data_IF_680641256724
#
_entry.id   IF_680641256724
#
_cell.length_a   1.000
_cell.length_b   1.000
_cell.length_c   1.000
_cell.angle_alpha   90.00
_cell.angle_beta   90.00
_cell.angle_gamma   90.00
#
_symmetry.space_group_name_H-M   'P 1'
#
loop_
_entity.id
_entity.type
_entity.pdbx_description
1 polymer ?
#
# COMPACT_ATOMS: atom_id res chain seq x y z
N UNK A 1 -12.99 -24.86 3.79
CA UNK A 1 -11.79 -24.00 3.55
C UNK A 1 -12.46 -22.23 3.87
N UNK A 2 -11.77 -22.42 5.73
CA UNK A 2 -11.66 -21.33 6.14
C UNK A 2 -11.13 -20.23 5.76
N UNK A 3 -10.79 -18.78 5.54
CA UNK A 3 -12.16 -18.16 5.73
C UNK A 3 -11.28 -16.83 4.61
N UNK A 4 -11.72 -16.37 3.56
CA UNK A 4 -11.59 -15.21 3.11
C UNK A 4 -11.57 -13.65 3.93
N UNK A 5 -10.73 -13.67 5.03
CA UNK A 5 -10.55 -12.09 5.55
C UNK A 5 -10.19 -10.95 4.94
N UNK A 6 -10.93 -11.04 3.93
CA UNK A 6 -10.73 -9.49 3.02
C UNK A 6 -12.29 -9.10 4.21
N UNK A 7 -12.00 -8.96 5.50
CA UNK A 7 -12.80 -7.58 5.92
C UNK A 7 -13.10 -6.60 4.72
N UNK A 8 -14.48 -6.18 5.00
CA UNK A 8 -14.45 -5.29 3.63
C UNK A 8 -13.29 -3.83 4.33
N UNK A 9 -12.57 -3.55 2.86
CA UNK A 9 -11.41 -2.65 3.07
C UNK A 9 -11.85 -1.38 3.18
N UNK A 10 -11.91 -0.56 4.47
CA UNK A 10 -12.12 0.87 4.44
C UNK A 10 -11.49 1.60 3.84
N UNK A 11 -11.56 2.49 2.55
CA UNK A 11 -10.17 2.86 2.02
C UNK A 11 -10.38 4.28 2.77
N UNK A 12 -8.70 4.56 2.87
CA UNK A 12 -8.56 5.59 3.13
C UNK A 12 -8.13 7.11 2.19
N UNK A 13 -8.81 8.02 2.50
CA UNK A 13 -8.46 9.08 1.53
C UNK A 13 -7.52 9.95 2.45
N UNK A 14 -6.99 9.97 0.81
CA UNK A 14 -4.98 10.86 1.08
C UNK A 14 -4.72 11.87 0.14
N UNK A 15 -4.85 13.31 0.64
CA UNK A 15 -4.66 14.37 -0.30
C UNK A 15 -3.25 14.43 -0.35
N UNK A 16 -2.38 14.95 -0.92
CA UNK A 16 -1.26 15.39 -1.18
C UNK A 16 -0.87 16.39 -1.89
N UNK A 17 -0.11 17.06 -1.69
CA UNK A 17 0.21 18.70 -3.14
C UNK A 17 0.92 17.96 -4.11
N UNK A 18 1.08 18.59 -5.28
CA UNK A 18 1.90 18.46 -6.61
C UNK A 18 3.62 18.44 -6.01
N UNK A 19 4.09 18.13 -6.49
CA UNK A 19 5.54 18.03 -5.89
C UNK A 19 6.05 17.76 -4.72
N UNK A 20 5.15 17.13 -4.49
CA UNK A 20 5.54 16.36 -2.64
C UNK A 20 5.71 15.08 -2.94
N UNK A 21 6.35 14.22 -1.62
CA UNK A 21 6.00 12.52 -1.23
C UNK A 21 5.18 12.36 -1.27
N UNK A 22 4.60 11.04 -1.89
CA UNK A 22 3.41 10.52 -2.11
C UNK A 22 4.40 9.57 -0.58
N UNK A 23 3.58 9.46 0.42
CA UNK A 23 4.31 8.51 1.59
C UNK A 23 2.32 7.39 1.36
N UNK A 24 2.56 6.23 1.34
CA UNK A 24 1.21 5.05 1.86
C UNK A 24 1.81 3.61 2.73
N UNK A 25 1.45 3.58 3.33
CA UNK A 25 1.89 2.51 4.54
C UNK A 25 1.61 1.64 4.56
N UNK A 26 1.77 0.14 4.96
CA UNK A 26 0.97 -0.92 4.63
C UNK A 26 1.82 -1.93 6.54
N UNK A 27 0.51 -2.15 7.02
CA UNK A 27 0.86 -2.93 8.14
C UNK A 27 0.60 -4.58 7.73
N UNK A 28 2.12 -4.89 7.96
CA UNK A 28 1.59 -6.40 7.64
C UNK A 28 1.68 -7.54 8.44
N UNK A 29 1.39 -7.90 9.79
CA UNK A 29 0.54 -8.53 10.52
C UNK A 29 1.73 -9.31 10.72
N UNK A 30 2.79 -9.43 10.22
CA UNK A 30 3.88 -10.68 10.50
C UNK A 30 5.37 -10.00 10.34
N UNK A 31 6.66 -10.03 10.57
CA UNK A 31 7.65 -9.91 10.19
C UNK A 31 8.31 -10.40 8.93
N UNK A 32 7.56 -11.29 8.63
CA UNK A 32 8.02 -12.13 7.50
C UNK A 32 7.35 -12.04 6.45
N UNK A 33 6.28 -11.36 6.19
CA UNK A 33 5.39 -11.18 5.32
C UNK A 33 6.00 -9.83 5.05
N UNK A 34 5.33 -10.04 3.05
CA UNK A 34 6.03 -8.33 2.54
C UNK A 34 4.56 -7.98 1.90
N UNK A 35 4.50 -6.39 1.78
CA UNK A 35 3.66 -5.98 1.42
C UNK A 35 3.95 -5.76 -0.23
N UNK A 36 2.50 -6.24 -0.79
CA UNK A 36 2.18 -6.73 -2.63
C UNK A 36 1.59 -4.99 -2.96
N UNK A 37 2.21 -3.87 -3.51
CA UNK A 37 1.63 -2.87 -3.76
C UNK A 37 0.66 -3.08 -5.13
N UNK A 38 -0.31 -2.43 -5.65
CA UNK A 38 -1.05 -2.54 -6.53
C UNK A 38 -1.71 -0.24 -6.95
N UNK A 39 -1.79 -0.31 -8.17
CA UNK A 39 -2.07 1.14 -8.31
C UNK A 39 -2.86 1.09 -9.22
N UNK A 40 -4.50 1.15 -9.12
CA UNK A 40 -5.12 1.10 -10.18
C UNK A 40 -5.54 -0.56 -10.84
N UNK A 41 -5.41 -1.74 -9.92
CA UNK A 41 -5.39 -2.90 -9.77
C UNK A 41 -3.95 -3.33 -10.51
N UNK A 42 -3.04 -3.00 -11.07
CA UNK A 42 -1.60 -3.46 -11.69
C UNK A 42 -0.61 -3.17 -10.33
N UNK A 43 0.14 -4.72 -10.28
CA UNK A 43 1.13 -4.29 -10.02
C UNK A 43 2.19 -3.33 -9.86
N UNK A 44 2.88 -2.52 -8.51
CA UNK A 44 3.54 -1.81 -8.58
C UNK A 44 5.11 -2.47 -8.55
N UNK A 45 6.07 -2.18 -8.96
CA UNK A 45 7.52 -3.02 -8.59
C UNK A 45 7.80 -2.72 -7.18
N UNK A 46 8.56 -3.67 -6.94
CA UNK A 46 8.83 -3.69 -5.20
C UNK A 46 10.05 -2.77 -4.33
N UNK A 47 10.35 -2.01 -5.38
CA UNK A 47 11.80 -1.27 -5.28
C UNK A 47 10.91 0.17 -4.95
N UNK A 48 9.68 0.13 -4.92
CA UNK A 48 9.15 1.51 -4.76
C UNK A 48 8.52 1.39 -3.08
N UNK A 49 8.97 0.46 -2.68
CA UNK A 49 8.72 0.26 -1.28
C UNK A 49 9.84 0.05 -0.42
N UNK A 50 9.96 1.25 0.38
CA UNK A 50 11.04 1.74 1.64
C UNK A 50 10.91 0.63 3.16
N UNK A 51 11.73 0.01 3.31
CA UNK A 51 11.69 -0.70 4.91
C UNK A 51 11.74 0.56 5.89
N UNK A 52 10.75 0.60 7.26
CA UNK A 52 10.41 1.59 8.02
C UNK A 52 11.54 0.89 8.94
N UNK A 53 11.77 1.69 10.22
CA UNK A 53 12.60 0.79 11.13
C UNK A 53 11.81 0.06 11.86
N UNK A 54 10.29 0.10 11.94
CA UNK A 54 9.29 -0.78 12.30
C UNK A 54 9.23 -2.03 11.13
N UNK A 55 9.77 -3.44 11.44
CA UNK A 55 9.79 -4.98 10.83
C UNK A 55 8.58 -5.04 10.81
N UNK A 56 7.48 -4.72 10.55
CA UNK A 56 6.08 -4.99 10.77
C UNK A 56 5.31 -3.92 9.81
N UNK A 57 6.09 -2.47 9.36
CA UNK A 57 5.61 -1.65 8.08
C UNK A 57 6.55 -1.63 6.97
N UNK A 58 5.44 -1.45 6.25
CA UNK A 58 6.44 -1.10 5.09
C UNK A 58 6.28 0.19 4.30
N UNK A 59 6.24 1.24 3.64
CA UNK A 59 5.95 2.60 3.26
C UNK A 59 6.17 2.18 1.15
N UNK A 60 4.77 2.63 0.83
CA UNK A 60 5.30 2.74 -0.59
C UNK A 60 5.74 4.39 -0.71
N UNK A 61 6.63 4.89 -1.33
CA UNK A 61 7.13 6.29 -1.76
C UNK A 61 7.01 6.65 -3.14
N UNK A 62 5.86 7.80 -3.81
CA UNK A 62 6.24 8.01 -4.59
C UNK A 62 6.83 9.32 -4.56
N UNK A 63 7.56 9.33 -4.98
CA UNK A 63 8.63 11.13 -5.08
C UNK A 63 8.23 11.78 -6.03
N UNK A 64 7.95 13.35 -5.79
CA UNK A 64 7.32 14.39 -6.22
C UNK A 64 5.95 14.32 -6.97
N UNK A 65 5.18 14.07 -6.43
CA UNK A 65 3.64 13.23 -7.41
C UNK A 65 2.73 14.26 -7.54
N UNK A 66 2.92 13.61 -9.36
CA UNK A 66 1.92 14.52 -9.60
C UNK A 66 0.56 13.95 -10.15
N UNK A 67 -0.32 14.76 -10.89
CA UNK A 67 -2.02 14.31 -10.83
C UNK A 67 -2.11 12.89 -11.53
N UNK A 68 -1.13 12.56 -12.02
CA UNK A 68 -1.17 11.01 -12.35
C UNK A 68 -0.90 9.80 -11.88
N UNK A 69 -0.60 10.19 -10.44
CA UNK A 69 -0.29 9.42 -9.35
C UNK A 69 -1.64 9.36 -8.58
N UNK A 70 -2.70 10.08 -8.94
CA UNK A 70 -3.92 10.30 -8.58
C UNK A 70 -4.97 8.59 -8.45
N UNK A 71 -5.51 7.91 -7.76
CA UNK A 71 -6.45 6.85 -7.66
C UNK A 71 -5.93 6.31 -6.56
N UNK A 72 -6.42 4.92 -6.75
CA UNK A 72 -6.87 3.58 -6.06
C UNK A 72 -5.16 2.75 -5.55
N UNK A 73 -4.61 2.98 -4.35
CA UNK A 73 -3.50 2.04 -3.84
C UNK A 73 -4.12 1.12 -3.15
N UNK A 74 -3.69 -0.25 -3.32
CA UNK A 74 -4.08 -0.86 -2.53
C UNK A 74 -2.73 -1.78 -1.93
N UNK A 75 -2.49 -2.48 -1.16
CA UNK A 75 -1.47 -3.31 -0.31
C UNK A 75 -2.12 -4.25 -0.30
N UNK A 76 -1.81 -5.22 0.25
CA UNK A 76 -1.80 -6.32 0.29
C UNK A 76 -0.62 -7.22 1.06
N UNK A 77 -0.78 -7.61 2.56
CA UNK A 77 -0.05 -8.28 3.64
C UNK A 77 0.29 -9.63 3.02
N UNK A 78 1.40 -10.24 2.63
CA UNK A 78 0.96 -11.90 1.73
C UNK A 78 2.73 -12.51 3.13
N UNK A 79 2.07 -13.74 3.50
CA UNK A 79 3.26 -14.77 4.17
C UNK A 79 3.32 -15.93 3.66
N UNK A 80 4.01 -16.50 2.86
CA UNK A 80 3.90 -17.61 1.92
C UNK A 80 3.06 -17.87 1.14
N UNK A 81 2.60 -17.08 0.18
CA UNK A 81 1.41 -17.54 0.07
C UNK A 81 -0.29 -17.11 0.21
N UNK A 82 -0.30 -16.81 1.67
CA UNK A 82 -0.89 -16.51 2.50
C UNK A 82 -1.16 -15.16 2.42
N UNK A 83 -2.56 -14.63 2.31
CA UNK A 83 -2.77 -13.20 2.66
C UNK A 83 -2.80 -12.65 3.94
N UNK A 84 -2.37 -12.12 4.68
CA UNK A 84 -2.77 -11.53 6.15
C UNK A 84 -3.17 -10.60 6.49
N UNK A 85 -3.29 -9.78 5.61
CA UNK A 85 -4.56 -8.36 5.17
C UNK A 85 -4.25 -7.52 4.16
N UNK A 86 -4.91 -6.42 4.21
CA UNK A 86 -4.98 -5.70 2.92
C UNK A 86 -5.47 -4.23 3.38
N UNK A 87 -4.85 -3.56 2.66
CA UNK A 87 -5.30 -1.79 3.19
C UNK A 87 -5.57 -1.40 1.86
N UNK A 88 -7.00 0.07 1.41
CA UNK A 88 -7.08 0.57 0.17
C UNK A 88 -6.76 2.10 0.29
N UNK A 89 -6.38 3.03 -0.39
CA UNK A 89 -6.36 4.27 -0.47
C UNK A 89 -6.69 4.92 -1.71
N UNK A 90 -7.67 5.82 -1.32
CA UNK A 90 -7.85 7.15 -2.56
C UNK A 90 -7.19 7.95 -2.26
N UNK A 91 -6.02 8.57 -3.17
CA UNK A 91 -5.07 9.15 -3.68
C UNK A 91 -5.87 10.53 -4.20
N UNK A 92 -5.45 11.58 -4.00
CA UNK A 92 -5.75 12.87 -4.51
C UNK A 92 -4.59 13.83 -4.70
N UNK A 93 -3.78 14.43 -5.53
CA UNK A 93 -3.01 15.03 -5.89
C UNK A 93 -3.46 16.28 -6.40
N UNK A 94 -3.29 17.35 -5.69
CA UNK A 94 -4.03 19.02 -5.72
C UNK A 94 -2.75 19.71 -6.50
#
# INVERSE_FOLDING_TARGET
>A
PPSLHTGPLTAKNVTVVAGTDLVLTCRLGSNLARAQWTFEGRALPAEQALVLSDTRLRALVVPGAGAQHSGTYRCLAEEHGAPLGAQEYRVAVL
#
